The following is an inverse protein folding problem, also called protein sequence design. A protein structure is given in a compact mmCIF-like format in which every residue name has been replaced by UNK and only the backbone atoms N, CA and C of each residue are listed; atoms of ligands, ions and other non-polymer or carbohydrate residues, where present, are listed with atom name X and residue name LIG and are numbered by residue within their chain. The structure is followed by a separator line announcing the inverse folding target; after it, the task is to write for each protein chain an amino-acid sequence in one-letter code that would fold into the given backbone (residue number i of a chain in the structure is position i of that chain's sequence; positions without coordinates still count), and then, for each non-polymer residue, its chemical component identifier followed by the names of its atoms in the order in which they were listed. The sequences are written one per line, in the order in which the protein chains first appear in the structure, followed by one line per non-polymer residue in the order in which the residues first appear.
data_IF_181313851422
#
_entry.id   IF_181313851422
#
_cell.length_a   1.000
_cell.length_b   1.000
_cell.length_c   1.000
_cell.angle_alpha   90.00
_cell.angle_beta   90.00
_cell.angle_gamma   90.00
#
_symmetry.space_group_name_H-M   'P 1'
#
loop_
_entity.id
_entity.type
_entity.pdbx_description
1 polymer ?
#
# COMPACT_ATOMS: atom_id res chain seq x y z
N UNK A 1 -18.51 -12.66 -33.46
CA UNK A 1 -18.60 -12.76 -32.43
C UNK A 1 -18.37 -11.41 -31.71
N UNK A 2 -19.32 -10.72 -31.11
CA UNK A 2 -19.00 -10.10 -30.02
C UNK A 2 -17.95 -10.25 -29.11
N UNK A 3 -17.04 -9.23 -28.92
CA UNK A 3 -16.00 -9.69 -28.02
C UNK A 3 -16.94 -9.01 -26.78
N UNK A 4 -16.60 -9.40 -25.89
CA UNK A 4 -16.55 -9.41 -24.69
C UNK A 4 -16.09 -8.13 -24.17
N UNK A 5 -17.28 -7.06 -23.33
CA UNK A 5 -16.20 -5.57 -23.12
C UNK A 5 -15.56 -5.58 -22.24
N UNK A 6 -15.66 -6.27 -21.06
CA UNK A 6 -14.64 -6.42 -20.05
C UNK A 6 -13.51 -6.92 -19.61
N UNK A 7 -13.24 -7.79 -20.89
CA UNK A 7 -12.26 -8.42 -21.29
C UNK A 7 -11.39 -7.75 -22.40
N UNK A 8 -12.01 -6.86 -23.12
CA UNK A 8 -11.05 -5.92 -23.86
C UNK A 8 -10.77 -4.90 -22.81
N UNK A 9 -11.31 -4.50 -22.35
CA UNK A 9 -10.97 -3.51 -21.49
C UNK A 9 -9.62 -4.02 -20.75
N UNK A 10 -9.81 -5.40 -20.09
CA UNK A 10 -8.45 -5.58 -19.58
C UNK A 10 -7.27 -5.81 -20.13
N UNK A 11 -7.68 -6.39 -21.39
CA UNK A 11 -6.66 -6.80 -22.73
C UNK A 11 -5.72 -5.23 -22.70
N UNK A 12 -6.24 -4.13 -22.68
CA UNK A 12 -6.02 -2.64 -23.04
C UNK A 12 -4.91 -2.25 -21.69
N UNK A 13 -5.57 -2.49 -20.77
CA UNK A 13 -4.59 -2.06 -19.48
C UNK A 13 -3.56 -3.15 -19.33
N UNK A 14 -3.99 -4.35 -19.40
CA UNK A 14 -2.79 -4.93 -19.41
C UNK A 14 -1.31 -4.49 -20.47
N UNK A 15 -1.92 -3.77 -22.12
CA UNK A 15 -0.89 -3.84 -22.63
C UNK A 15 -0.34 -2.29 -22.55
N UNK A 16 -1.17 -1.51 -22.19
CA UNK A 16 -0.43 0.29 -21.45
C UNK A 16 0.05 -0.39 -20.24
N UNK A 17 -0.19 -0.68 -19.19
CA UNK A 17 0.80 -1.41 -18.27
C UNK A 17 2.01 -1.90 -18.89
N UNK A 18 2.29 -2.89 -19.68
CA UNK A 18 3.59 -3.79 -19.76
C UNK A 18 4.11 -2.94 -20.89
N UNK A 19 3.47 -1.68 -21.79
CA UNK A 19 4.09 -1.08 -22.83
C UNK A 19 5.11 -0.11 -22.21
N UNK A 20 4.14 0.82 -20.81
CA UNK A 20 4.81 2.10 -20.51
C UNK A 20 5.20 2.10 -18.84
N UNK A 21 5.32 1.03 -18.59
CA UNK A 21 5.62 0.31 -17.42
C UNK A 21 5.11 1.07 -16.19
N UNK A 22 3.69 1.20 -16.88
CA UNK A 22 3.17 2.12 -15.75
C UNK A 22 2.33 1.52 -14.34
N UNK A 23 2.04 2.36 -13.40
CA UNK A 23 1.67 1.66 -12.17
C UNK A 23 -0.33 1.06 -12.41
N UNK A 24 -0.12 -0.54 -12.32
CA UNK A 24 -1.36 -0.49 -12.59
C UNK A 24 -3.39 0.01 -11.99
N UNK A 25 -2.35 0.36 -10.74
CA UNK A 25 -3.53 1.12 -9.85
C UNK A 25 -4.08 2.85 -10.94
N UNK A 26 -3.44 3.10 -11.43
CA UNK A 26 -3.37 4.72 -12.16
C UNK A 26 -4.37 3.87 -13.51
N UNK A 27 -3.39 3.14 -13.88
CA UNK A 27 -4.28 2.50 -14.90
C UNK A 27 -5.24 2.12 -15.37
N UNK A 28 -5.93 1.42 -14.86
CA UNK A 28 -6.81 0.95 -14.03
C UNK A 28 -7.72 1.85 -13.45
N UNK A 29 -7.51 2.86 -12.79
CA UNK A 29 -8.37 4.10 -12.57
C UNK A 29 -8.80 5.10 -13.46
N UNK A 30 -8.31 5.36 -14.61
CA UNK A 30 -8.05 5.97 -15.89
C UNK A 30 -8.86 5.48 -16.65
N UNK A 31 -9.30 3.98 -16.95
CA UNK A 31 -9.83 3.03 -17.98
C UNK A 31 -10.97 2.89 -17.12
N UNK A 32 -11.41 2.99 -15.73
CA UNK A 32 -12.90 1.95 -15.32
C UNK A 32 -13.28 3.88 -14.60
N UNK A 33 -12.71 4.79 -14.68
CA UNK A 33 -13.68 6.46 -14.71
C UNK A 33 -14.41 6.57 -15.83
N UNK A 34 -14.57 5.79 -16.96
CA UNK A 34 -15.10 6.54 -18.36
C UNK A 34 -17.02 5.92 -17.94
N UNK A 35 -17.63 6.28 -18.65
CA UNK A 35 -19.04 6.34 -18.72
C UNK A 35 -19.78 5.03 -19.22
N UNK A 36 -18.80 3.86 -19.43
CA UNK A 36 -19.45 2.75 -20.08
C UNK A 36 -19.47 1.72 -18.76
N UNK A 37 -20.38 1.13 -19.03
CA UNK A 37 -21.25 -0.24 -17.71
C UNK A 37 -20.22 -1.10 -18.09
N UNK A 38 -19.29 -1.73 -17.56
CA UNK A 38 -18.18 -2.25 -16.94
C UNK A 38 -18.18 -3.03 -15.57
N UNK A 39 -17.86 -4.09 -15.75
CA UNK A 39 -18.04 -5.03 -14.55
C UNK A 39 -16.88 -4.74 -13.53
N UNK A 40 -16.54 -3.65 -13.18
CA UNK A 40 -15.06 -3.22 -12.38
C UNK A 40 -14.29 -4.04 -11.81
N UNK A 41 -15.19 -4.84 -10.50
CA UNK A 41 -14.50 -6.05 -10.33
C UNK A 41 -14.24 -7.10 -10.88
N UNK A 42 -14.73 -7.69 -12.29
CA UNK A 42 -13.90 -8.59 -13.44
C UNK A 42 -13.02 -8.15 -13.67
N UNK A 43 -13.02 -7.00 -14.09
CA UNK A 43 -11.68 -6.32 -14.97
C UNK A 43 -10.41 -6.40 -13.86
N UNK A 44 -11.03 -5.67 -12.64
CA UNK A 44 -9.54 -6.08 -11.59
C UNK A 44 -8.84 -6.93 -11.34
N UNK A 45 -10.10 -7.99 -11.38
CA UNK A 45 -9.96 -9.57 -11.52
C UNK A 45 -8.47 -10.48 -11.90
N UNK A 46 -8.81 -9.61 -13.28
CA UNK A 46 -8.27 -10.04 -14.49
C UNK A 46 -6.82 -9.29 -14.31
N UNK A 47 -6.71 -8.06 -14.64
CA UNK A 47 -5.27 -7.54 -14.50
C UNK A 47 -4.67 -7.34 -13.45
N UNK A 48 -4.75 -7.50 -12.28
CA UNK A 48 -4.20 -7.92 -10.76
C UNK A 48 -3.46 -8.91 -10.91
N UNK A 49 -5.14 -10.10 -11.21
CA UNK A 49 -4.56 -11.37 -11.15
C UNK A 49 -3.35 -11.72 -12.25
N UNK A 50 -3.37 -11.34 -13.68
CA UNK A 50 -1.89 -11.37 -14.41
C UNK A 50 -0.83 -11.18 -14.05
N UNK A 51 -1.09 -9.73 -13.43
CA UNK A 51 -0.02 -9.16 -12.99
C UNK A 51 0.49 -9.87 -11.43
N UNK A 52 0.33 -10.49 -10.56
CA UNK A 52 0.42 -11.18 -9.82
C UNK A 52 1.18 -12.50 -9.91
N UNK A 53 0.73 -12.97 -11.28
CA UNK A 53 0.96 -14.39 -11.12
C UNK A 53 1.75 -14.34 -12.79
N UNK A 54 2.26 -13.32 -13.34
CA UNK A 54 3.07 -13.34 -14.48
C UNK A 54 4.60 -14.06 -14.86
N UNK A 55 5.26 -14.24 -13.55
CA UNK A 55 6.19 -15.38 -14.16
C UNK A 55 6.07 -16.32 -13.90
N UNK A 56 5.11 -16.84 -12.76
CA UNK A 56 4.68 -18.38 -13.20
C UNK A 56 3.37 -18.95 -14.33
N UNK A 57 2.71 -17.84 -14.81
CA UNK A 57 1.96 -18.04 -15.85
C UNK A 57 2.81 -18.09 -17.04
N UNK A 58 3.95 -17.19 -17.15
CA UNK A 58 4.72 -17.56 -18.25
C UNK A 58 5.77 -18.72 -18.43
N UNK A 59 6.04 -19.10 -16.96
CA UNK A 59 6.30 -20.99 -17.02
C UNK A 59 5.59 -21.84 -17.42
N UNK A 60 4.14 -21.77 -17.41
CA UNK A 60 3.68 -22.21 -17.73
C UNK A 60 3.21 -22.17 -19.38
N UNK A 61 3.12 -21.35 -19.42
CA UNK A 61 2.98 -21.10 -20.98
C UNK A 61 4.32 -21.58 -22.10
N UNK A 62 5.57 -21.42 -21.78
CA UNK A 62 6.32 -21.72 -21.93
C UNK A 62 6.97 -23.27 -22.63
N UNK A 63 6.05 -24.32 -21.49
CA UNK A 63 5.86 -25.36 -22.15
C UNK A 63 4.93 -25.94 -23.22
N UNK A 64 4.50 -24.93 -23.72
CA UNK A 64 3.18 -24.93 -24.87
C UNK A 64 4.24 -24.48 -25.65
N UNK A 65 4.36 -23.29 -25.82
CA UNK A 65 5.07 -22.33 -27.40
C UNK A 65 6.23 -22.86 -27.57
N UNK A 66 6.48 -23.52 -28.52
CA UNK A 66 7.95 -24.03 -28.87
C UNK A 66 8.94 -23.20 -29.43
N UNK A 67 8.37 -21.66 -29.65
CA UNK A 67 9.61 -20.88 -29.64
C UNK A 67 9.98 -19.62 -28.63
N UNK A 68 9.47 -20.28 -27.08
CA UNK A 68 9.35 -19.75 -25.94
C UNK A 68 8.53 -18.29 -25.62
N UNK A 69 8.16 -17.90 -24.64
CA UNK A 69 7.45 -16.67 -23.91
C UNK A 69 8.02 -15.21 -24.62
N UNK A 70 9.38 -15.38 -24.64
CA UNK A 70 10.30 -14.01 -25.02
C UNK A 70 10.85 -13.74 -26.78
N UNK A 71 10.19 -14.97 -27.53
CA UNK A 71 9.63 -14.67 -28.71
C UNK A 71 8.25 -14.59 -28.91
N UNK A 72 7.57 -14.28 -28.55
CA UNK A 72 5.98 -14.14 -28.46
C UNK A 72 5.49 -12.54 -28.73
N UNK A 73 5.14 -12.01 -29.74
CA UNK A 73 4.60 -10.90 -29.65
C UNK A 73 3.43 -10.59 -28.58
N UNK A 74 3.68 -9.33 -27.99
CA UNK A 74 3.10 -8.65 -26.55
C UNK A 74 1.84 -8.91 -26.69
N UNK A 75 0.71 -8.27 -27.95
CA UNK A 75 -0.49 -8.46 -27.80
C UNK A 75 -0.83 -10.02 -28.01
N UNK A 76 -0.19 -10.97 -28.30
CA UNK A 76 -0.65 -12.46 -28.27
C UNK A 76 -0.38 -12.83 -26.70
N UNK A 77 0.90 -12.76 -26.71
CA UNK A 77 1.26 -12.89 -24.94
C UNK A 77 0.26 -12.22 -23.99
N UNK A 78 -0.29 -11.38 -23.65
CA UNK A 78 -0.84 -10.89 -23.16
C UNK A 78 -2.08 -11.33 -23.05
N UNK A 79 -2.85 -11.87 -24.26
CA UNK A 79 -3.99 -12.51 -24.18
C UNK A 79 -4.13 -14.15 -23.58
N UNK A 80 -2.34 -14.65 -24.47
CA UNK A 80 -2.25 -16.40 -23.57
C UNK A 80 -2.19 -15.91 -21.87
N UNK A 81 -1.78 -15.04 -21.26
CA UNK A 81 -1.33 -14.80 -20.14
C UNK A 81 -3.18 -14.70 -19.23
N UNK A 82 -3.70 -13.92 -20.29
CA UNK A 82 -5.46 -13.75 -19.42
C UNK A 82 -6.32 -15.08 -19.27
N UNK A 83 -5.97 -15.93 -20.76
CA UNK A 83 -6.25 -17.01 -20.81
C UNK A 83 -5.96 -18.32 -19.98
N UNK A 84 -4.58 -18.17 -19.55
CA UNK A 84 -4.09 -19.15 -18.46
C UNK A 84 -4.65 -18.56 -17.23
N UNK A 85 -4.92 -17.43 -16.67
CA UNK A 85 -5.01 -16.90 -15.62
C UNK A 85 -6.20 -17.44 -14.78
N UNK A 86 -7.37 -16.48 -16.12
CA UNK A 86 -8.98 -17.34 -16.13
C UNK A 86 -9.37 -18.92 -15.72
N UNK A 87 -8.27 -20.11 -16.61
CA UNK A 87 -8.43 -20.93 -16.56
C UNK A 87 -7.80 -21.73 -15.22
N UNK A 88 -6.84 -21.08 -15.02
CA UNK A 88 -6.06 -21.43 -13.34
C UNK A 88 -6.99 -20.85 -12.00
N UNK A 89 -7.32 -19.55 -11.86
CA UNK A 89 -7.61 -19.20 -10.90
C UNK A 89 -9.59 -18.42 -10.95
N UNK A 90 -9.83 -18.56 -11.98
CA UNK A 90 -11.23 -17.94 -11.56
C UNK A 90 -12.17 -18.76 -11.81
N UNK A 91 -12.56 -19.57 -10.86
CA UNK A 91 -13.39 -20.39 -10.70
C UNK A 91 -15.12 -20.45 -11.26
N UNK A 92 -15.39 -19.02 -11.49
CA UNK A 92 -16.22 -18.65 -12.62
C UNK A 92 -16.63 -18.04 -13.64
N UNK A 93 -15.03 -18.93 -14.26
CA UNK A 93 -15.60 -18.99 -15.77
C UNK A 93 -14.70 -20.23 -16.24
N UNK A 94 -15.87 -20.40 -17.03
CA UNK A 94 -15.35 -21.99 -17.62
C UNK A 94 -14.23 -22.27 -18.42
N UNK A 95 -13.58 -23.28 -18.75
CA UNK A 95 -12.65 -23.16 -19.54
C UNK A 95 -12.59 -23.06 -20.94
N UNK A 96 -14.26 -23.09 -21.48
CA UNK A 96 -14.44 -22.94 -22.78
C UNK A 96 -14.49 -21.48 -23.04
N UNK A 97 -15.00 -20.83 -22.31
CA UNK A 97 -15.06 -19.62 -22.07
C UNK A 97 -14.12 -18.43 -22.34
N UNK A 98 -13.22 -18.83 -20.96
CA UNK A 98 -11.86 -18.56 -21.27
C UNK A 98 -11.11 -18.74 -22.80
N UNK A 99 -11.35 -19.68 -23.36
CA UNK A 99 -10.71 -20.23 -24.77
C UNK A 99 -11.25 -19.06 -25.89
N UNK A 100 -12.52 -19.02 -25.74
CA UNK A 100 -13.63 -18.70 -26.91
C UNK A 100 -13.27 -17.11 -27.16
N UNK A 101 -13.25 -16.64 -25.64
CA UNK A 101 -13.04 -15.54 -25.58
C UNK A 101 -11.21 -14.77 -26.14
N UNK A 102 -10.39 -15.57 -25.50
CA UNK A 102 -9.06 -15.08 -25.70
C UNK A 102 -9.04 -15.13 -27.31
N UNK A 103 -9.53 -16.48 -28.34
CA UNK A 103 -9.82 -16.22 -29.62
C UNK A 103 -10.04 -14.88 -29.99
N UNK A 104 -11.47 -14.99 -29.53
CA UNK A 104 -12.22 -13.64 -30.19
C UNK A 104 -11.44 -12.29 -30.04
N UNK A 105 -10.28 -12.16 -28.73
CA UNK A 105 -9.45 -11.11 -28.87
C UNK A 105 -8.32 -11.47 -29.34
N UNK A 106 -7.42 -12.38 -30.52
CA UNK A 106 -6.93 -12.30 -31.04
C UNK A 106 -6.89 -12.05 -32.25
N UNK A 107 -8.61 -12.75 -32.94
CA UNK A 107 -8.89 -11.74 -33.89
C UNK A 107 -8.97 -10.94 -34.13
N UNK A 108 -9.28 -9.70 -32.82
CA UNK A 108 -9.34 -8.22 -33.33
C UNK A 108 -7.72 -8.06 -32.75
N UNK A 109 -7.04 -8.13 -31.97
CA UNK A 109 -5.89 -7.39 -31.61
C UNK A 109 -4.32 -8.62 -32.08
N UNK A 110 -4.49 -9.39 -32.65
CA UNK A 110 -3.29 -10.07 -32.48
C UNK A 110 -3.93 -11.01 -34.16
N UNK A 111 -4.21 -10.53 -35.23
CA UNK A 111 -4.58 -10.62 -36.28
C UNK A 111 -3.60 -12.14 -36.62
N UNK A 112 -4.18 -13.25 -37.67
CA UNK A 112 -3.46 -14.07 -37.57
C UNK A 112 -2.90 -15.10 -36.58
N UNK A 113 -3.14 -14.98 -35.13
CA UNK A 113 -2.64 -15.89 -34.13
C UNK A 113 -3.83 -16.41 -33.71
N UNK A 114 -5.09 -15.99 -34.01
CA UNK A 114 -6.78 -16.89 -32.95
C UNK A 114 -6.13 -18.55 -33.01
N UNK A 115 -5.76 -19.31 -34.03
CA UNK A 115 -5.74 -20.49 -34.23
C UNK A 115 -4.33 -20.87 -33.31
N UNK A 116 -3.01 -20.15 -33.40
CA UNK A 116 -2.15 -20.55 -32.41
C UNK A 116 -2.45 -20.31 -30.82
N UNK A 117 -3.02 -19.17 -30.00
CA UNK A 117 -4.03 -19.07 -28.90
C UNK A 117 -4.99 -20.23 -28.38
N UNK A 118 -5.69 -20.87 -29.71
CA UNK A 118 -6.43 -21.74 -29.13
C UNK A 118 -5.81 -22.87 -29.00
N UNK A 119 -5.02 -23.24 -30.06
CA UNK A 119 -4.21 -24.15 -29.89
C UNK A 119 -3.23 -24.55 -28.66
N UNK A 120 -2.35 -23.65 -27.79
CA UNK A 120 -2.07 -22.89 -26.75
C UNK A 120 -2.58 -23.52 -25.88
N UNK A 121 -4.31 -22.92 -25.48
CA UNK A 121 -4.93 -22.46 -24.25
C UNK A 121 -5.54 -24.09 -23.96
N UNK A 122 -6.32 -25.15 -25.41
CA UNK A 122 -6.51 -25.98 -25.20
C UNK A 122 -5.36 -27.08 -25.13
N UNK A 123 -4.28 -27.12 -25.34
CA UNK A 123 -3.20 -28.31 -25.00
C UNK A 123 -2.79 -27.72 -23.23
N UNK A 124 -3.03 -26.79 -22.64
CA UNK A 124 -2.77 -26.30 -21.46
C UNK A 124 -3.77 -26.92 -20.51
N UNK A 125 -5.24 -27.00 -21.21
CA UNK A 125 -5.97 -27.26 -20.55
C UNK A 125 -6.24 -28.95 -20.62
N UNK A 126 -5.58 -29.62 -21.79
CA UNK A 126 -5.47 -31.17 -21.64
C UNK A 126 -4.58 -31.74 -20.77
N UNK A 127 -3.92 -30.65 -20.43
CA UNK A 127 -2.13 -31.13 -19.48
C UNK A 127 -2.58 -30.12 -18.14
N UNK A 128 -3.24 -29.61 -17.71
CA UNK A 128 -3.22 -28.40 -16.53
C UNK A 128 -2.66 -29.17 -15.18
N UNK A 129 -2.97 -30.51 -14.70
CA UNK A 129 -2.46 -30.92 -13.40
C UNK A 129 -0.54 -30.57 -14.07
N UNK A 130 -0.46 -31.59 -14.38
CA UNK A 130 1.25 -31.60 -14.92
C UNK A 130 2.00 -30.31 -15.55
N UNK A 131 1.33 -29.51 -16.07
CA UNK A 131 1.64 -28.11 -16.38
C UNK A 131 1.36 -27.29 -15.22
N UNK A 132 0.76 -27.53 -14.50
CA UNK A 132 1.17 -26.39 -12.98
C UNK A 132 1.75 -26.95 -12.10
N UNK A 133 2.38 -28.00 -11.86
CA UNK A 133 3.28 -28.41 -11.31
C UNK A 133 4.87 -27.44 -11.48
N UNK A 134 5.44 -27.10 -10.56
CA UNK A 134 6.95 -26.42 -10.64
C UNK A 134 8.16 -27.12 -10.88
N UNK A 135 8.52 -27.65 -11.62
CA UNK A 135 9.68 -28.69 -11.78
C UNK A 135 10.98 -27.99 -12.40
N UNK A 136 11.38 -27.56 -11.31
CA UNK A 136 13.04 -27.09 -10.69
C UNK A 136 13.50 -27.58 -10.03
N UNK A 137 15.20 -27.54 -9.94
CA UNK A 137 16.01 -27.90 -8.52
C UNK A 137 16.62 -26.92 -7.75
N UNK A 138 16.44 -25.74 -8.20
CA UNK A 138 16.96 -24.09 -7.32
C UNK A 138 15.62 -23.88 -6.62
N UNK A 139 15.69 -24.10 -4.96
CA UNK A 139 14.99 -23.72 -4.05
C UNK A 139 14.52 -21.82 -4.49
N UNK A 140 15.23 -21.46 -4.70
CA UNK A 140 15.18 -19.68 -5.04
C UNK A 140 14.57 -19.77 -6.45
N UNK A 141 15.07 -20.29 -7.46
CA UNK A 141 13.79 -20.26 -8.73
C UNK A 141 13.03 -21.12 -8.40
N UNK A 142 12.34 -21.72 -7.56
CA UNK A 142 11.23 -22.50 -6.94
C UNK A 142 10.18 -21.45 -6.66
N UNK A 143 10.96 -20.62 -5.54
CA UNK A 143 10.01 -19.41 -4.89
C UNK A 143 10.00 -18.60 -6.04
N UNK A 144 10.80 -17.92 -7.20
CA UNK A 144 10.69 -16.97 -7.86
C UNK A 144 9.53 -17.55 -8.86
N UNK A 145 9.32 -18.99 -9.50
CA UNK A 145 8.58 -19.10 -10.54
C UNK A 145 7.09 -19.25 -10.03
N UNK A 146 7.32 -19.89 -8.46
CA UNK A 146 6.14 -20.14 -7.61
C UNK A 146 5.18 -19.22 -7.56
N UNK A 147 5.80 -18.25 -6.82
CA UNK A 147 5.39 -16.90 -6.26
C UNK A 147 5.41 -15.70 -6.98
N UNK A 148 5.83 -15.64 -8.43
CA UNK A 148 5.45 -15.01 -9.60
C UNK A 148 6.59 -13.60 -9.34
N UNK A 149 7.82 -14.19 -8.30
CA UNK A 149 8.69 -13.11 -8.25
C UNK A 149 9.79 -12.90 -8.81
N UNK A 150 10.93 -12.27 -9.44
CA UNK A 150 12.23 -12.07 -10.31
C UNK A 150 13.16 -13.10 -8.77
N UNK A 151 14.05 -13.49 -9.85
CA UNK A 151 14.82 -14.63 -8.71
C UNK A 151 15.81 -13.14 -8.23
N UNK A 152 16.81 -12.29 -8.27
CA UNK A 152 17.18 -11.53 -8.09
C UNK A 152 16.72 -10.65 -6.82
N UNK A 153 15.23 -10.65 -6.82
CA UNK A 153 14.71 -10.08 -5.54
C UNK A 153 14.70 -10.99 -4.60
N UNK A 154 14.38 -12.31 -4.94
CA UNK A 154 13.78 -13.84 -3.86
C UNK A 154 15.31 -13.52 -3.40
N UNK A 155 16.54 -13.75 -4.05
CA UNK A 155 18.15 -14.10 -3.66
C UNK A 155 18.49 -12.57 -2.87
N UNK A 156 17.88 -11.40 -2.75
CA UNK A 156 17.93 -10.30 -1.91
C UNK A 156 17.00 -10.05 -0.66
N UNK A 157 16.07 -10.83 -0.78
CA UNK A 157 15.03 -11.17 0.57
C UNK A 157 15.62 -12.07 1.04
N UNK A 158 16.01 -13.45 0.66
CA UNK A 158 16.69 -14.86 1.43
C UNK A 158 18.40 -13.87 2.31
N UNK A 159 18.64 -13.40 1.54
CA UNK A 159 19.95 -12.71 1.94
C UNK A 159 19.53 -11.49 3.44
N UNK A 160 18.40 -11.32 3.29
CA UNK A 160 17.85 -9.81 4.07
C UNK A 160 17.48 -11.14 5.80
N UNK A 161 16.65 -11.66 5.21
CA UNK A 161 15.20 -12.30 6.07
C UNK A 161 15.44 -13.52 6.45
N UNK A 162 16.43 -14.24 5.25
CA UNK A 162 16.74 -15.63 5.28
C UNK A 162 14.96 -16.66 4.93
N UNK A 163 15.61 -17.76 4.32
CA UNK A 163 14.76 -18.58 3.34
C UNK A 163 13.47 -18.98 4.08
N UNK A 164 13.02 -19.11 4.75
CA UNK A 164 11.89 -18.79 5.32
C UNK A 164 10.99 -17.94 5.66
N UNK A 165 11.22 -17.00 5.85
CA UNK A 165 10.95 -15.80 6.10
C UNK A 165 10.34 -15.06 4.63
N UNK A 166 11.45 -15.01 3.80
CA UNK A 166 11.26 -14.66 2.42
C UNK A 166 10.03 -15.57 2.03
N UNK A 167 10.21 -17.05 1.74
CA UNK A 167 8.78 -18.12 1.54
C UNK A 167 7.40 -17.73 2.30
N UNK A 168 7.31 -16.98 3.88
CA UNK A 168 6.28 -16.44 4.29
C UNK A 168 5.44 -15.12 3.55
N UNK A 169 6.74 -14.36 3.29
CA UNK A 169 6.43 -12.87 3.08
C UNK A 169 5.50 -13.16 1.08
N UNK A 170 6.07 -14.01 0.63
CA UNK A 170 5.93 -14.20 -0.75
C UNK A 170 4.58 -15.20 -1.14
N UNK A 171 4.19 -16.18 -0.07
CA UNK A 171 2.94 -17.21 -0.15
C UNK A 171 2.10 -15.96 0.47
N UNK A 172 2.13 -14.91 1.54
CA UNK A 172 1.50 -14.27 1.93
C UNK A 172 0.94 -13.00 0.82
N UNK A 173 1.90 -12.66 -0.22
CA UNK A 173 1.48 -11.68 -1.14
C UNK A 173 0.23 -12.11 -2.13
N UNK A 174 0.70 -13.94 -2.14
CA UNK A 174 -0.47 -14.35 -3.22
C UNK A 174 -1.94 -14.26 -2.79
N UNK A 175 -2.17 -13.89 -1.11
CA UNK A 175 -3.30 -14.07 -0.50
C UNK A 175 -4.08 -13.01 -1.02
N UNK A 176 -5.50 -13.23 -1.39
CA UNK A 176 -6.43 -12.03 -1.55
C UNK A 176 -7.05 -11.52 0.50
N UNK A 177 -7.06 -10.67 0.48
CA UNK A 177 -7.70 -9.96 1.71
C UNK A 177 -8.67 -8.92 1.40
N UNK A 178 -9.77 -9.44 2.31
CA UNK A 178 -11.10 -8.84 2.62
C UNK A 178 -10.35 -7.11 2.22
N UNK A 179 -11.19 -5.90 1.71
CA UNK A 179 -11.27 -4.19 2.41
C UNK A 179 -11.43 -4.04 3.10
N UNK A 180 -10.16 -3.01 3.59
CA UNK A 180 -10.52 -2.24 5.01
C UNK A 180 -10.95 -1.11 5.02
N UNK A 181 -11.87 -0.17 5.51
CA UNK A 181 -11.76 1.19 5.66
C UNK A 181 -11.42 1.78 6.98
N UNK A 182 -11.53 2.48 7.25
CA UNK A 182 -11.43 3.75 8.51
C UNK A 182 -12.72 4.68 8.29
N UNK A 183 -13.27 4.45 9.61
CA UNK A 183 -14.67 5.05 10.24
C UNK A 183 -13.58 6.21 10.39
N UNK A 184 -14.61 7.50 10.05
CA UNK A 184 -14.53 8.82 10.45
C UNK A 184 -15.48 8.85 11.44
N UNK A 185 -14.55 8.50 12.80
CA UNK A 185 -14.75 8.43 14.50
C UNK A 185 -15.25 10.68 14.60
N UNK A 186 -14.95 11.31 13.72
CA UNK A 186 -15.62 12.28 14.21
C UNK A 186 -16.83 12.97 14.17
N UNK A 187 -17.29 11.64 13.06
CA UNK A 187 -18.65 12.13 12.17
C UNK A 187 -19.35 10.69 12.61
N UNK A 188 -19.27 9.95 12.63
CA UNK A 188 -19.91 8.55 13.00
C UNK A 188 -19.24 7.05 13.88
N UNK A 189 -19.94 6.44 14.94
CA UNK A 189 -19.73 6.31 15.68
C UNK A 189 -19.14 4.50 14.55
N UNK A 190 -17.95 3.60 14.76
CA UNK A 190 -17.71 2.49 13.99
C UNK A 190 -19.22 1.89 13.72
N UNK A 191 -20.07 1.17 14.91
CA UNK A 191 -20.77 0.46 14.99
C UNK A 191 -22.20 1.23 14.40
N UNK A 192 -22.11 2.06 13.94
CA UNK A 192 -23.21 3.14 13.27
C UNK A 192 -23.44 3.56 12.04
N UNK A 193 -21.77 3.68 11.51
CA UNK A 193 -21.00 3.00 10.26
C UNK A 193 -21.66 1.68 9.65
N UNK A 194 -20.93 0.38 10.63
CA UNK A 194 -21.36 -0.45 10.09
C UNK A 194 -22.69 -0.97 10.01
N UNK A 195 -23.82 -0.79 11.03
CA UNK A 195 -25.25 -1.16 10.38
C UNK A 195 -25.43 -0.49 9.41
N UNK A 196 -25.27 1.10 9.29
CA UNK A 196 -25.84 1.43 7.59
C UNK A 196 -25.25 0.37 6.79
N UNK A 197 -23.45 -0.06 6.89
CA UNK A 197 -23.13 -0.78 5.38
C UNK A 197 -24.09 -2.28 5.11
N UNK A 198 -23.92 -2.56 6.41
CA UNK A 198 -24.92 -4.36 6.07
C UNK A 198 -26.21 -3.93 6.22
N UNK A 199 -27.35 -2.84 6.05
CA UNK A 199 -28.26 -2.43 5.71
C UNK A 199 -28.37 -2.15 4.17
N UNK A 200 -27.06 -2.17 3.40
CA UNK A 200 -26.86 -2.35 2.27
C UNK A 200 -26.80 -3.31 1.64
N UNK A 201 -26.42 -4.57 2.87
CA UNK A 201 -25.65 -5.95 2.10
C UNK A 201 -24.28 -6.04 2.12
N UNK A 202 -23.65 -4.64 2.71
CA UNK A 202 -21.89 -4.91 2.80
C UNK A 202 -22.27 -6.03 4.21
N UNK A 203 -21.24 -6.96 4.17
CA UNK A 203 -20.78 -7.69 5.14
C UNK A 203 -19.69 -6.87 6.11
N UNK A 204 -19.83 -6.75 7.14
CA UNK A 204 -18.50 -6.01 8.35
C UNK A 204 -18.34 -6.78 9.73
N UNK A 205 -16.99 -6.65 9.77
CA UNK A 205 -16.48 -7.21 10.79
C UNK A 205 -15.42 -6.07 11.43
N UNK A 206 -15.06 -6.10 12.96
CA UNK A 206 -14.24 -5.34 12.92
C UNK A 206 -12.59 -5.39 13.00
N UNK A 207 -11.91 -4.66 12.55
CA UNK A 207 -10.46 -5.08 12.72
C UNK A 207 -9.77 -5.29 14.35
N UNK A 208 -8.81 -6.16 14.12
CA UNK A 208 -8.32 -6.54 14.90
C UNK A 208 -6.85 -5.91 15.63
N UNK A 209 -6.73 -4.94 14.37
CA UNK A 209 -5.27 -3.59 14.66
C UNK A 209 -5.68 -2.46 15.34
N UNK A 210 -6.64 -1.98 15.05
CA UNK A 210 -7.39 -0.88 15.11
C UNK A 210 -9.18 -0.50 15.24
N UNK A 211 -9.60 0.28 16.49
CA UNK A 211 -10.68 0.19 16.87
C UNK A 211 -11.45 1.09 16.16
N UNK A 212 -10.95 1.51 14.92
CA UNK A 212 -11.42 2.46 14.29
C UNK A 212 -11.33 2.07 12.37
N UNK A 213 -11.24 0.77 12.41
CA UNK A 213 -11.18 0.03 10.72
C UNK A 213 -12.30 -1.24 11.30
N UNK A 214 -12.52 -0.63 9.83
CA UNK A 214 -13.71 -2.36 9.66
C UNK A 214 -13.29 -3.09 8.73
N UNK A 215 -13.24 -4.06 8.54
CA UNK A 215 -12.96 -5.26 7.23
C UNK A 215 -14.67 -5.66 6.77
N UNK A 216 -14.38 -4.81 5.30
CA UNK A 216 -15.49 -4.96 4.50
C UNK A 216 -15.67 -6.15 3.12
N UNK A 217 -16.75 -6.82 3.14
CA UNK A 217 -17.34 -7.49 1.93
C UNK A 217 -18.11 -7.23 1.48
N UNK A 218 -18.32 -7.26 0.01
CA UNK A 218 -18.89 -6.46 -0.58
C UNK A 218 -18.72 -5.74 -1.92
N UNK A 219 -19.89 -5.06 -2.65
CA UNK A 219 -20.08 -4.32 -3.46
C UNK A 219 -19.30 -3.11 -3.60
N UNK A 220 -19.72 -1.92 -3.82
CA UNK A 220 -18.63 -0.71 -4.72
C UNK A 220 -19.16 0.27 -3.42
N UNK A 221 -18.00 0.43 -2.54
CA UNK A 221 -17.71 0.78 -1.23
C UNK A 221 -17.82 2.65 -1.79
N UNK A 222 -16.89 2.60 -2.74
CA UNK A 222 -16.80 4.32 -3.11
C UNK A 222 -18.19 4.69 -3.89
N UNK A 223 -19.14 4.22 -4.47
CA UNK A 223 -20.28 4.56 -4.44
C UNK A 223 -21.49 4.81 -3.74
N UNK A 224 -21.30 4.35 -2.37
CA UNK A 224 -22.39 4.62 -1.53
C UNK A 224 -22.40 5.93 -1.11
N UNK A 225 -23.29 6.79 -0.66
CA UNK A 225 -23.40 7.83 0.41
C UNK A 225 -22.25 8.23 1.25
N UNK A 226 -22.26 7.04 2.13
CA UNK A 226 -21.39 7.38 3.17
C UNK A 226 -20.13 7.43 3.19
N UNK A 227 -19.20 7.03 1.67
CA UNK A 227 -17.97 7.67 1.46
C UNK A 227 -18.21 9.11 0.62
N UNK A 228 -19.14 9.51 0.02
CA UNK A 228 -19.59 10.70 -0.50
C UNK A 228 -19.29 11.64 0.92
N UNK A 229 -20.04 11.09 1.70
CA UNK A 229 -20.43 12.63 3.29
C UNK A 229 -19.26 12.01 3.74
N UNK A 230 -17.94 11.30 3.29
CA UNK A 230 -16.85 11.32 4.52
C UNK A 230 -17.04 10.99 5.63
N UNK A 231 -18.01 9.62 5.63
CA UNK A 231 -18.13 9.07 6.77
C UNK A 231 -16.90 7.86 6.97
N UNK A 232 -16.15 7.32 5.97
CA UNK A 232 -15.15 6.42 5.98
C UNK A 232 -14.15 6.60 5.00
N UNK A 233 -12.97 6.67 5.08
CA UNK A 233 -12.07 6.45 4.01
C UNK A 233 -11.55 4.78 3.78
N UNK A 234 -10.91 4.66 2.47
CA UNK A 234 -10.74 3.45 2.30
C UNK A 234 -8.72 3.00 2.63
N UNK A 235 -8.96 2.48 3.60
CA UNK A 235 -7.47 2.54 4.23
C UNK A 235 -7.16 1.17 4.65
N UNK A 236 -5.77 0.76 4.92
CA UNK A 236 -5.37 -0.34 4.94
C UNK A 236 -5.44 -0.20 6.58
N UNK A 237 -5.85 -1.65 7.83
CA UNK A 237 -5.42 -1.73 8.96
C UNK A 237 -3.95 -1.29 9.59
N UNK A 238 -3.50 -1.65 8.85
CA UNK A 238 -1.82 -1.05 9.42
C UNK A 238 -1.47 0.10 8.57
N UNK A 239 -1.76 0.63 7.72
CA UNK A 239 -1.61 2.29 7.51
C UNK A 239 -2.59 2.83 8.60
N UNK A 240 -3.71 2.98 8.76
CA UNK A 240 -4.37 3.06 10.14
C UNK A 240 -3.48 2.97 11.51
N UNK A 241 -3.17 1.82 11.61
CA UNK A 241 -2.51 1.93 13.14
C UNK A 241 -1.16 2.68 13.50
N UNK A 242 -0.36 3.24 12.30
CA UNK A 242 0.53 4.02 12.50
C UNK A 242 0.09 5.41 12.62
N UNK A 243 -0.77 5.37 12.23
CA UNK A 243 -1.96 6.97 12.70
C UNK A 243 -2.32 6.79 14.17
N UNK A 244 -2.88 5.65 14.38
CA UNK A 244 -3.31 5.18 15.78
C UNK A 244 -2.03 5.28 16.73
N UNK A 245 -0.62 4.85 16.32
CA UNK A 245 0.18 4.87 17.25
C UNK A 245 1.18 6.08 17.72
N UNK A 246 1.13 6.90 16.53
CA UNK A 246 1.20 8.64 16.70
C UNK A 246 0.24 9.62 17.09
N UNK A 247 -0.96 8.80 17.84
CA UNK A 247 -1.81 9.23 18.76
C UNK A 247 -2.10 11.00 18.84
N UNK A 248 -2.47 11.41 17.52
CA UNK A 248 -2.01 13.08 17.45
C UNK A 248 -3.57 13.92 18.11
N UNK A 249 -4.10 13.07 19.45
CA UNK A 249 -5.43 13.50 20.45
C UNK A 249 -5.00 14.62 21.31
N UNK A 250 -3.78 15.02 21.34
CA UNK A 250 -3.67 16.32 22.29
C UNK A 250 -2.77 17.04 21.50
N UNK A 251 -2.17 16.91 20.67
CA UNK A 251 -1.31 17.77 19.78
C UNK A 251 -2.17 18.97 19.19
N UNK A 252 -1.27 20.26 19.25
CA UNK A 252 -1.16 21.54 19.54
C UNK A 252 -1.40 21.64 18.01
N UNK A 253 0.17 21.22 17.36
CA UNK A 253 0.88 21.16 16.03
C UNK A 253 1.43 20.04 15.37
N UNK A 254 0.70 19.03 14.57
CA UNK A 254 0.96 17.89 13.81
C UNK A 254 1.97 18.45 12.87
N UNK A 255 3.08 17.34 12.14
CA UNK A 255 3.42 17.72 10.72
C UNK A 255 3.84 16.33 10.57
N UNK A 256 2.99 16.29 9.17
CA UNK A 256 3.51 15.01 8.37
C UNK A 256 4.52 14.88 6.88
N UNK A 257 5.64 14.64 7.11
CA UNK A 257 6.38 15.11 6.61
C UNK A 257 6.46 14.77 4.94
N UNK A 258 5.76 13.46 4.81
CA UNK A 258 5.53 12.51 3.66
C UNK A 258 4.04 11.93 3.55
N UNK A 259 3.11 13.19 3.28
CA UNK A 259 1.53 13.11 3.62
C UNK A 259 0.89 12.33 2.69
N UNK A 260 1.11 12.61 1.18
CA UNK A 260 0.10 11.74 0.39
C UNK A 260 0.12 10.55 0.22
N UNK A 261 -1.14 9.63 0.08
CA UNK A 261 -2.12 10.82 -0.59
C UNK A 261 -3.05 10.86 0.36
N UNK A 262 -2.46 11.45 1.61
CA UNK A 262 -2.65 11.85 2.72
C UNK A 262 -4.02 10.68 3.82
N UNK A 263 -4.15 9.92 3.75
CA UNK A 263 -4.57 8.91 4.27
C UNK A 263 -4.38 9.05 6.34
N UNK A 264 -3.03 8.85 6.23
CA UNK A 264 -2.05 8.83 7.91
C UNK A 264 -3.11 10.76 8.06
N UNK A 265 -2.42 11.24 7.48
CA UNK A 265 -2.61 12.63 7.92
C UNK A 265 -3.96 12.97 8.32
N UNK A 266 -4.80 12.70 7.24
CA UNK A 266 -6.46 12.50 7.41
C UNK A 266 -7.09 12.10 8.91
N UNK A 267 -6.41 10.85 9.62
CA UNK A 267 -6.45 9.73 10.61
C UNK A 267 -6.16 10.63 11.66
N UNK A 268 -4.83 10.92 11.41
CA UNK A 268 -4.59 12.19 12.09
C UNK A 268 -5.60 13.26 12.61
N UNK A 269 -5.72 14.09 11.55
CA UNK A 269 -7.07 15.90 11.86
C UNK A 269 -8.20 14.65 12.90
N UNK A 270 -8.46 13.46 12.25
CA UNK A 270 -10.18 12.80 12.81
C UNK A 270 -10.24 12.62 14.47
N UNK A 271 -8.68 12.29 14.62
CA UNK A 271 -8.35 12.19 16.29
C UNK A 271 -8.70 13.57 16.76
N UNK A 272 -8.18 14.54 15.99
CA UNK A 272 -7.87 15.98 17.01
C UNK A 272 -9.19 16.42 17.28
N UNK A 273 -9.79 16.36 16.12
CA UNK A 273 -11.36 16.82 15.76
C UNK A 273 -12.21 16.24 16.98
N UNK A 274 -11.99 14.81 17.12
CA UNK A 274 -12.91 14.39 18.03
C UNK A 274 -12.64 14.30 19.21
N UNK A 275 -11.31 14.66 19.77
CA UNK A 275 -10.98 15.12 21.04
C UNK A 275 -11.05 16.46 21.41
N UNK A 276 -11.09 17.50 20.64
CA UNK A 276 -11.91 18.89 20.57
C UNK A 276 -13.80 19.05 20.82
N UNK A 277 -14.12 18.16 20.21
CA UNK A 277 -15.00 17.70 19.96
C UNK A 277 -15.62 17.41 21.17
N UNK A 278 -15.00 16.59 22.12
CA UNK A 278 -15.58 15.79 23.42
C UNK A 278 -14.75 16.82 24.64
N UNK A 279 -14.12 17.56 24.45
CA UNK A 279 -13.96 18.79 25.44
C UNK A 279 -14.89 19.59 25.57
N UNK A 280 -15.30 20.28 23.95
CA UNK A 280 -16.52 21.11 24.23
C UNK A 280 -17.67 20.94 24.77
N UNK A 281 -18.32 19.68 24.70
CA UNK A 281 -19.26 19.00 25.56
C UNK A 281 -19.08 18.73 27.22
N UNK A 282 -18.18 19.08 27.52
CA UNK A 282 -17.42 19.10 28.87
C UNK A 282 -17.39 20.46 29.69
N UNK A 283 -17.42 21.36 29.03
CA UNK A 283 -17.28 22.66 29.23
C UNK A 283 -18.48 23.70 28.97
N UNK A 284 -19.04 23.89 30.08
CA UNK A 284 -20.49 25.02 29.40
C UNK A 284 -19.61 26.73 29.31
N UNK A 285 -18.25 26.41 28.90
CA UNK A 285 -17.71 28.03 29.15
C UNK A 285 -17.34 28.83 27.60
N UNK A 286 -17.66 29.36 27.47
CA UNK A 286 -17.02 30.17 26.11
C UNK A 286 -15.81 30.19 25.71
N UNK A 287 -15.19 29.41 25.99
CA UNK A 287 -13.31 29.61 24.73
C UNK A 287 -13.61 28.47 23.64
N UNK A 288 -13.65 29.09 22.55
CA UNK A 288 -13.50 28.52 21.17
C UNK A 288 -11.56 27.70 21.26
N UNK A 289 -11.79 26.59 21.38
CA UNK A 289 -10.55 25.83 21.97
C UNK A 289 -9.86 25.21 19.98
N UNK A 290 -9.68 26.01 19.41
CA UNK A 290 -8.63 26.07 18.51
C UNK A 290 -8.95 24.78 18.28
N UNK A 291 -9.23 23.48 17.24
CA UNK A 291 -8.65 21.96 17.09
C UNK A 291 -7.52 22.44 16.51
N UNK A 292 -6.41 21.44 17.43
CA UNK A 292 -4.84 21.66 17.10
C UNK A 292 -4.78 21.69 15.02
N UNK A 293 -3.72 21.89 14.36
CA UNK A 293 -3.34 22.11 12.79
C UNK A 293 -2.48 20.69 12.63
N UNK A 294 -2.19 20.90 11.54
CA UNK A 294 -1.74 19.69 10.83
C UNK A 294 -0.94 20.03 9.57
N UNK A 295 0.29 20.08 9.25
CA UNK A 295 1.07 20.87 8.30
C UNK A 295 1.44 19.22 7.51
N UNK A 296 0.42 19.15 6.78
CA UNK A 296 0.94 17.94 5.65
C UNK A 296 2.13 18.72 4.51
N UNK A 297 2.99 17.82 4.63
CA UNK A 297 3.91 18.32 3.64
C UNK A 297 4.08 17.03 2.16
N UNK A 298 4.50 17.22 1.50
CA UNK A 298 4.39 16.79 -0.30
C UNK A 298 4.96 16.92 -1.44
N UNK A 299 6.04 16.23 -1.80
CA UNK A 299 7.59 17.04 -2.34
C UNK A 299 6.48 17.29 -3.67
N UNK A 300 5.36 16.49 -4.27
CA UNK A 300 4.55 16.33 -5.73
C UNK A 300 3.65 17.87 -5.33
N UNK A 301 2.93 18.58 -6.78
CA UNK A 301 1.79 19.25 -6.35
C UNK A 301 0.85 18.01 -6.72
N UNK A 302 0.76 17.26 -7.74
CA UNK A 302 -0.38 16.80 -7.90
C UNK A 302 -0.58 15.57 -7.16
N UNK A 303 0.29 15.16 -6.56
CA UNK A 303 -0.21 14.44 -5.32
C UNK A 303 -0.80 15.38 -3.67
N UNK A 304 -0.06 16.16 -3.71
CA UNK A 304 -0.35 17.60 -2.36
C UNK A 304 -2.16 17.59 -2.98
N UNK A 305 -2.72 17.81 -4.30
CA UNK A 305 -3.67 17.89 -4.46
C UNK A 305 -4.47 16.41 -4.15
N UNK A 306 -4.07 15.52 -4.02
CA UNK A 306 -4.66 14.09 -3.36
C UNK A 306 -5.12 14.58 -2.06
N UNK A 307 -4.29 14.46 -1.17
CA UNK A 307 -4.37 15.41 0.55
C UNK A 307 -5.60 16.30 0.56
N UNK A 308 -5.43 17.27 -0.13
CA UNK A 308 -6.48 18.21 -0.57
C UNK A 308 -8.05 17.73 -0.64
N UNK A 309 -7.96 17.05 -2.08
CA UNK A 309 -9.27 16.33 -2.01
C UNK A 309 -9.96 15.27 -0.79
N UNK A 310 -9.23 14.44 -0.32
CA UNK A 310 -9.30 13.98 0.52
C UNK A 310 -9.80 14.39 2.05
N UNK A 311 -9.18 15.89 2.55
CA UNK A 311 -9.12 16.55 3.50
C UNK A 311 -10.80 17.53 3.24
N UNK A 312 -11.00 17.69 1.95
CA UNK A 312 -12.53 18.36 1.82
C UNK A 312 -13.52 17.15 1.90
N UNK A 313 -13.26 16.21 1.03
CA UNK A 313 -14.30 15.33 1.00
C UNK A 313 -14.66 14.32 2.39
N UNK A 314 -13.54 14.54 3.44
CA UNK A 314 -13.71 14.13 5.07
C UNK A 314 -14.55 15.19 5.90
N UNK A 315 -14.21 16.93 5.00
CA UNK A 315 -14.81 17.28 6.23
C UNK A 315 -13.56 18.08 6.98
N UNK A 316 -12.44 17.88 6.77
CA UNK A 316 -11.14 18.56 7.40
C UNK A 316 -10.65 19.02 7.37
N UNK A 317 -11.01 20.67 8.30
CA UNK A 317 -10.02 21.80 8.10
C UNK A 317 -8.95 22.23 8.52
N UNK A 318 -8.92 21.90 9.34
CA UNK A 318 -7.61 21.74 10.15
C UNK A 318 -6.14 20.86 9.96
N UNK A 319 -6.50 20.80 8.57
CA UNK A 319 -5.39 19.99 7.42
C UNK A 319 -4.39 21.47 6.54
N UNK A 320 -2.86 22.19 6.92
CA UNK A 320 -2.39 22.85 5.06
C UNK A 320 -1.67 21.71 5.24
N UNK A 321 -1.85 21.75 3.83
CA UNK A 321 -1.11 21.46 2.78
C UNK A 321 -0.03 21.96 1.89
N UNK A 322 1.52 21.86 1.77
CA UNK A 322 2.69 22.41 1.46
C UNK A 322 3.36 21.45 0.74
N UNK A 323 3.37 22.09 -0.92
CA UNK A 323 4.10 21.34 -1.52
C UNK A 323 5.58 21.74 -0.97
N UNK A 324 6.39 21.12 -0.66
CA UNK A 324 7.97 20.65 0.01
C UNK A 324 8.30 19.86 -0.12
N UNK A 325 9.59 19.64 -0.24
CA UNK A 325 10.61 18.38 -0.24
C UNK A 325 11.31 18.33 1.31
N UNK A 326 10.72 17.02 2.08
CA UNK A 326 10.81 17.08 3.51
C UNK A 326 12.17 16.74 3.84
N UNK A 327 13.22 16.60 2.78
CA UNK A 327 15.02 16.61 3.07
C UNK A 327 15.62 17.85 3.58
N UNK A 328 14.83 19.15 3.10
CA UNK A 328 14.80 20.39 3.17
C UNK A 328 13.86 21.03 4.40
N UNK A 329 14.58 21.92 5.36
CA UNK A 329 13.79 22.66 6.46
C UNK A 329 13.24 23.17 5.97
N UNK A 330 12.28 23.80 7.10
CA UNK A 330 11.65 25.20 7.11
C UNK A 330 11.81 25.59 8.83
N UNK A 331 12.55 26.85 8.54
CA UNK A 331 12.72 27.36 10.02
C UNK A 331 11.35 28.02 10.55
N UNK A 332 10.65 27.92 10.05
CA UNK A 332 9.46 28.39 11.01
C UNK A 332 9.23 27.29 11.81
N UNK A 333 9.33 25.94 11.05
CA UNK A 333 8.55 24.67 11.82
C UNK A 333 9.36 24.46 12.87
N UNK A 334 10.89 25.20 13.11
CA UNK A 334 11.78 24.42 14.31
C UNK A 334 11.24 24.63 15.36
N UNK A 335 11.53 23.36 16.38
CA UNK A 335 11.35 23.27 17.70
C UNK A 335 9.88 23.51 18.30
N UNK A 336 8.54 23.81 17.24
CA UNK A 336 7.34 23.90 17.34
C UNK A 336 6.10 22.59 17.63
N UNK A 337 6.68 21.77 17.06
CA UNK A 337 5.47 20.50 16.60
C UNK A 337 5.52 19.97 18.07
N UNK A 338 4.64 19.30 18.46
CA UNK A 338 3.99 18.52 19.48
C UNK A 338 4.20 17.46 18.77
N UNK A 339 3.96 16.79 17.47
CA UNK A 339 4.07 15.06 16.85
C UNK A 339 4.32 15.66 15.49
N UNK A 340 5.69 14.83 15.08
CA UNK A 340 6.18 14.94 13.87
C UNK A 340 5.74 13.18 13.09
N UNK A 341 5.21 13.11 11.84
CA UNK A 341 5.00 12.08 11.72
C UNK A 341 6.25 11.82 10.60
N UNK A 342 7.04 11.17 10.45
CA UNK A 342 8.12 10.67 9.15
C UNK A 342 7.54 9.35 8.41
N UNK A 343 6.65 9.35 7.47
CA UNK A 343 5.89 8.03 7.18
C UNK A 343 6.85 8.08 5.58
N UNK A 344 8.13 7.30 5.74
CA UNK A 344 8.97 7.89 4.86
C UNK A 344 8.92 7.26 3.25
N UNK A 345 9.13 7.45 2.08
CA UNK A 345 9.17 7.15 1.21
C UNK A 345 9.86 5.45 1.64
N UNK A 346 9.87 4.26 1.06
CA UNK A 346 10.59 3.01 1.30
C UNK A 346 10.47 1.91 0.29
N UNK A 347 11.20 0.53 0.28
CA UNK A 347 11.20 -0.34 -0.67
C UNK A 347 9.69 -0.75 -1.07
N UNK A 348 8.98 -0.97 -0.15
CA UNK A 348 7.54 -1.19 -0.22
C UNK A 348 7.66 -2.67 0.08
N UNK A 349 8.40 -3.49 0.58
CA UNK A 349 8.83 -4.50 0.37
C UNK A 349 7.81 -5.49 1.55
N UNK A 350 7.11 -4.81 2.20
CA UNK A 350 5.89 -4.99 2.99
C UNK A 350 4.54 -5.35 2.71
N UNK A 351 4.46 -4.60 1.67
CA UNK A 351 2.96 -4.81 1.03
C UNK A 351 3.01 -5.06 -0.74
N UNK A 352 4.05 -5.76 -0.87
CA UNK A 352 4.17 -6.52 -1.56
C UNK A 352 2.28 -7.01 -2.67
N UNK A 353 1.62 -7.25 -1.42
CA UNK A 353 0.77 -8.23 -1.82
C UNK A 353 -0.46 -6.94 -2.08
N UNK A 354 -0.14 -5.70 -1.87
CA UNK A 354 -1.26 -4.95 -2.53
C UNK A 354 -0.73 -3.81 -3.82
N UNK A 355 0.98 -4.29 -4.03
CA UNK A 355 1.94 -3.82 -4.83
C UNK A 355 2.14 -4.77 -5.80
N UNK A 356 1.97 -5.83 -6.55
CA UNK A 356 2.58 -6.90 -7.02
C UNK A 356 3.38 -6.07 -8.30
N UNK A 357 3.48 -5.32 -8.74
CA UNK A 357 4.23 -4.78 -9.55
C UNK A 357 6.17 -4.47 -8.83
N UNK A 358 5.97 -4.49 -7.65
CA UNK A 358 7.19 -4.46 -7.02
C UNK A 358 7.80 -6.11 -7.38
N UNK A 359 7.42 -6.67 -7.13
CA UNK A 359 7.91 -8.29 -7.24
C UNK A 359 8.79 -8.21 -8.95
N UNK A 360 8.71 -7.22 -9.46
CA UNK A 360 9.02 -6.86 -10.84
C UNK A 360 10.01 -5.63 -11.50
N UNK A 361 10.24 -5.23 -10.65
CA UNK A 361 11.12 -4.49 -10.25
C UNK A 361 12.55 -4.55 -10.77
N UNK A 362 13.42 -3.95 -11.87
CA UNK A 362 14.32 -3.91 -11.96
C UNK A 362 15.68 -4.30 -11.14
N UNK A 363 15.64 -3.02 -10.29
CA UNK A 363 16.79 -2.81 -8.97
C UNK A 363 16.23 -1.95 -7.93
N UNK A 364 16.71 -2.35 -6.66
CA UNK A 364 16.28 -1.46 -5.73
C UNK A 364 17.45 -0.86 -5.08
N UNK A 365 17.79 0.44 -5.31
CA UNK A 365 18.44 1.22 -4.88
C UNK A 365 18.69 1.33 -3.32
N UNK A 366 18.55 0.49 -2.36
CA UNK A 366 18.47 0.55 -1.15
C UNK A 366 19.50 1.50 -0.28
N UNK A 367 20.36 1.83 -0.86
CA UNK A 367 21.44 2.71 -0.59
C UNK A 367 20.84 4.29 -0.50
N UNK A 368 20.17 4.46 -1.62
CA UNK A 368 19.62 5.79 -1.76
C UNK A 368 18.27 6.02 -1.01
N UNK A 369 17.74 4.99 -0.84
CA UNK A 369 16.47 5.06 -0.11
C UNK A 369 16.91 5.53 1.34
N UNK A 370 18.07 4.70 1.87
CA UNK A 370 18.36 5.23 3.30
C UNK A 370 18.50 6.46 3.35
N UNK A 371 19.51 6.67 2.69
CA UNK A 371 20.21 8.12 2.64
C UNK A 371 19.04 8.99 2.90
N UNK A 372 17.67 9.19 1.97
CA UNK A 372 16.98 9.91 2.05
C UNK A 372 15.71 9.71 2.95
N UNK A 373 15.61 8.62 3.39
CA UNK A 373 15.30 8.14 5.12
C UNK A 373 15.89 9.30 6.06
N UNK A 374 17.00 9.34 6.14
CA UNK A 374 17.99 9.74 7.48
C UNK A 374 17.92 11.15 7.03
N UNK A 375 17.54 12.18 6.10
CA UNK A 375 17.64 12.63 5.54
C UNK A 375 16.27 13.90 6.45
N UNK A 376 15.13 13.00 6.14
CA UNK A 376 13.50 13.21 6.06
C UNK A 376 13.92 13.08 8.03
N UNK A 377 13.91 11.94 8.54
CA UNK A 377 14.49 11.90 9.94
C UNK A 377 14.92 13.47 10.37
N UNK A 378 16.41 13.57 10.55
CA UNK A 378 17.00 14.07 10.56
C UNK A 378 16.32 16.11 10.62
N UNK A 379 15.06 16.17 9.29
CA UNK A 379 14.60 17.43 9.22
C UNK A 379 13.66 17.22 10.09
N UNK A 380 12.97 15.78 10.19
CA UNK A 380 11.58 16.15 11.00
C UNK A 380 12.13 16.49 12.61
N UNK A 381 13.49 15.70 12.90
CA UNK A 381 13.93 15.79 14.24
C UNK A 381 13.84 17.47 14.91
N UNK A 382 14.28 18.32 13.96
CA UNK A 382 14.33 19.95 14.13
C UNK A 382 13.16 20.40 14.58
N UNK A 383 11.95 19.78 13.76
CA UNK A 383 10.71 20.40 13.94
C UNK A 383 10.00 19.93 15.62
N UNK A 384 10.69 18.99 16.23
CA UNK A 384 10.24 18.36 17.40
C UNK A 384 10.62 19.71 18.52
N UNK A 385 8.93 20.07 19.52
CA UNK A 385 9.63 20.64 20.64
C UNK A 385 10.24 19.61 21.38
N UNK A 386 10.87 20.43 22.70
CA UNK A 386 11.12 19.81 24.21
C UNK A 386 9.88 19.01 24.68
N UNK A 387 10.20 17.60 24.80
CA UNK A 387 8.73 16.96 25.07
C UNK A 387 8.06 16.86 24.41
N UNK A 388 8.01 17.21 22.41
CA UNK A 388 7.21 16.14 21.74
C UNK A 388 7.98 14.93 20.88
N UNK A 389 7.08 14.78 20.25
CA UNK A 389 7.30 13.11 19.57
C UNK A 389 7.33 13.34 18.70
N UNK A 390 8.69 11.89 17.77
CA UNK A 390 8.81 11.94 16.66
C UNK A 390 8.20 10.46 16.37
N UNK A 391 7.41 10.25 15.12
CA UNK A 391 7.12 8.78 14.64
C UNK A 391 7.57 8.29 13.14
N UNK A 392 8.09 7.33 13.23
CA UNK A 392 8.89 7.17 12.09
C UNK A 392 8.37 6.07 11.68
N UNK A 393 8.21 5.87 10.51
CA UNK A 393 7.76 4.66 9.87
C UNK A 393 7.54 4.17 8.68
N UNK A 394 7.52 3.20 8.17
CA UNK A 394 7.57 2.51 7.00
C UNK A 394 6.87 1.70 6.65
N UNK A 395 6.46 0.93 5.17
CA UNK A 395 5.63 0.11 4.79
C UNK A 395 6.57 -0.91 4.13
N UNK A 396 8.26 -1.38 4.76
CA UNK A 396 8.50 -2.33 4.33
C UNK A 396 9.42 -3.44 5.39
N UNK A 397 10.01 -4.62 5.17
CA UNK A 397 10.29 -5.58 6.14
C UNK A 397 11.75 -5.38 5.96
N UNK A 398 12.55 -4.61 5.51
CA UNK A 398 13.83 -4.39 5.34
C UNK A 398 14.67 -3.72 6.67
N UNK A 399 15.48 -4.39 7.27
CA UNK A 399 16.26 -4.04 8.34
C UNK A 399 16.99 -2.72 8.46
N UNK A 400 17.47 -2.90 7.11
CA UNK A 400 17.92 -1.49 6.95
C UNK A 400 17.28 0.30 7.03
N UNK A 401 16.33 -0.32 6.18
CA UNK A 401 15.07 0.95 6.24
C UNK A 401 14.28 1.37 7.83
N UNK A 402 14.41 0.47 8.66
CA UNK A 402 13.91 0.49 9.55
C UNK A 402 14.84 0.54 11.26
N UNK A 403 15.30 -0.64 11.80
CA UNK A 403 15.84 -0.72 12.99
C UNK A 403 17.30 -0.14 12.63
N UNK A 404 18.06 0.03 11.63
CA UNK A 404 19.16 0.33 11.09
C UNK A 404 19.19 1.76 10.92
N UNK A 405 17.89 2.51 10.18
CA UNK A 405 17.89 4.03 10.79
C UNK A 405 17.67 4.47 12.07
N UNK A 406 16.77 3.96 12.72
CA UNK A 406 17.02 4.39 14.24
C UNK A 406 17.94 4.58 14.94
N UNK A 407 18.63 2.81 14.74
CA UNK A 407 20.12 3.13 15.56
C UNK A 407 20.75 3.70 15.28
N UNK A 408 21.41 4.26 13.84
CA UNK A 408 21.96 5.67 13.45
C UNK A 408 21.46 6.69 13.82
N UNK A 409 20.48 6.88 13.93
CA UNK A 409 20.00 8.55 14.21
C UNK A 409 20.02 8.50 16.03
N UNK A 410 19.55 7.65 16.38
CA UNK A 410 20.32 7.53 18.35
C UNK A 410 21.25 7.66 18.58
N UNK A 411 21.97 7.32 17.58
CA UNK A 411 23.28 7.31 17.77
C UNK A 411 24.31 8.31 18.01
N UNK A 412 23.78 9.40 17.30
CA UNK A 412 23.96 11.06 17.46
C UNK A 412 23.19 11.68 17.57
N UNK A 413 21.68 11.25 18.37
CA UNK A 413 21.16 12.31 19.46
C UNK A 413 20.66 11.98 20.10
N UNK A 414 21.61 12.15 21.48
CA UNK A 414 21.56 12.44 22.84
C UNK A 414 19.68 13.30 23.42
N UNK A 415 19.67 13.10 22.94
CA UNK A 415 18.16 14.32 22.82
C UNK A 415 17.02 13.46 22.39
N UNK A 416 16.97 12.65 22.06
CA UNK A 416 15.81 11.50 21.99
C UNK A 416 16.48 9.97 22.41
N UNK A 417 14.51 9.46 22.54
CA UNK A 417 14.66 8.24 23.20
C UNK A 417 13.41 7.13 22.57
N UNK A 418 13.77 6.16 22.00
CA UNK A 418 12.97 5.51 21.75
C UNK A 418 12.00 5.10 22.67
N UNK A 419 10.91 5.33 22.85
CA UNK A 419 9.45 4.95 24.00
C UNK A 419 8.75 3.60 23.30
N UNK A 420 8.99 3.10 22.31
CA UNK A 420 7.15 2.50 21.72
C UNK A 420 8.16 1.86 20.10
N UNK A 421 8.63 0.82 19.63
CA UNK A 421 8.44 -0.11 18.51
C UNK A 421 7.09 -1.25 18.59
N UNK A 422 7.02 -0.55 17.18
CA UNK A 422 6.02 -2.18 16.50
C UNK A 422 6.45 -2.60 15.07
N UNK A 423 6.40 -3.71 15.24
CA UNK A 423 7.03 -4.44 14.18
C UNK A 423 5.51 -5.25 13.48
N UNK A 424 5.11 -5.17 12.12
CA UNK A 424 4.10 -5.97 11.44
C UNK A 424 4.77 -6.29 10.68
N UNK A 425 4.41 -7.67 10.36
CA UNK A 425 5.23 -8.91 9.17
C UNK A 425 3.84 -10.12 9.01
N UNK A 426 3.99 -10.77 7.87
CA UNK A 426 3.45 -11.93 7.57
C UNK A 426 4.02 -12.68 8.36
N UNK A 427 5.05 -12.96 8.64
CA UNK A 427 5.97 -14.02 9.52
C UNK A 427 5.78 -13.61 10.97
N UNK A 428 5.66 -12.61 11.64
CA UNK A 428 5.63 -12.85 12.76
C UNK A 428 3.87 -12.86 13.72
N UNK A 429 2.23 -11.87 12.79
CA UNK A 429 1.47 -12.04 13.14
C UNK A 429 0.68 -11.68 12.02
N UNK A 430 1.00 -11.91 10.75
CA UNK A 430 0.25 -12.89 9.88
C UNK A 430 -0.47 -10.92 9.14
N UNK A 431 0.01 -10.08 9.57
CA UNK A 431 -0.19 -8.65 8.60
C UNK A 431 1.00 -8.21 7.64
N UNK A 432 0.69 -7.01 7.09
CA UNK A 432 1.13 -6.63 5.53
C UNK A 432 2.73 -6.24 6.62
N UNK A 433 3.61 -6.04 5.91
CA UNK A 433 5.12 -5.05 6.68
C UNK A 433 5.28 -4.32 6.77
N UNK A 434 4.55 -3.20 7.93
CA UNK A 434 5.15 -2.40 8.23
C UNK A 434 6.07 -2.05 9.95
N UNK A 435 6.70 -0.73 10.00
CA UNK A 435 7.36 -0.56 11.01
C UNK A 435 7.43 0.79 11.58
N UNK A 436 7.28 1.20 12.56
CA UNK A 436 6.75 1.90 13.22
C UNK A 436 7.87 2.37 14.85
N UNK A 437 8.43 3.45 14.98
CA UNK A 437 8.83 3.84 15.75
C UNK A 437 8.46 5.29 16.67
N UNK A 438 8.70 4.94 18.29
CA UNK A 438 8.45 6.60 18.38
C UNK A 438 9.28 6.67 19.54
N UNK A 439 9.70 8.10 18.91
CA UNK A 439 10.95 8.90 19.99
C UNK A 439 10.57 9.79 20.43
N UNK A 440 11.00 10.22 21.66
CA UNK A 440 10.66 11.38 22.71
C UNK A 440 11.92 12.05 22.14
N UNK A 441 11.43 13.90 22.25
CA UNK A 441 12.50 14.70 22.30
C UNK A 441 12.46 14.79 24.29
N UNK A 442 14.03 14.64 24.51
CA UNK A 442 13.95 14.98 25.73
C UNK A 442 15.10 16.18 25.76
N UNK A 443 14.75 16.87 27.43
CA UNK A 443 15.72 17.81 27.40
C UNK A 443 17.26 17.20 27.52
N UNK A 444 17.87 17.50 26.88
CA UNK A 444 19.65 16.68 26.85
C UNK A 444 20.04 16.81 28.37
N UNK A 445 20.68 15.34 28.23
CA UNK A 445 21.36 15.34 29.79
C UNK A 445 22.77 16.35 29.97
N UNK A 446 22.61 17.22 30.74
CA UNK A 446 23.11 17.82 31.36
C UNK A 446 24.68 16.73 31.20
N UNK A 447 25.73 16.66 30.26
CA UNK A 447 26.91 15.87 31.53
C UNK A 447 27.35 16.29 32.92
N UNK A 448 26.85 15.28 33.79
CA UNK A 448 27.51 15.67 34.97
C UNK A 448 28.65 16.22 34.87
N UNK A 449 29.02 17.76 35.51
CA UNK A 449 29.81 18.57 35.25
C UNK A 449 31.09 17.97 36.38
N UNK A 450 32.17 17.44 35.76
CA UNK A 450 33.46 17.68 36.66
C UNK A 450 33.03 18.38 38.01
N UNK A 451 33.02 17.34 39.04
CA UNK A 451 33.18 17.99 40.43
C UNK A 451 34.59 18.65 40.65
N UNK A 452 34.15 19.97 40.50
CA UNK A 452 35.45 20.65 41.09
C UNK A 452 35.41 20.21 42.48
N UNK A 453 36.25 19.36 43.23
CA UNK A 453 36.72 19.35 44.90
C UNK A 453 37.37 20.42 44.83
N UNK A 454 36.30 21.71 45.66
CA UNK A 454 37.62 22.27 46.62
C UNK A 454 37.81 21.82 47.97
N UNK A 455 39.43 22.03 47.85
CA UNK A 455 39.39 22.20 48.78
C UNK A 455 39.98 23.28 50.30
#
# INVERSE_FOLDING_TARGET
MKIDTDREAAYKALLAIERERLYSNLELSKLLNGDEILNKGFIREIVYGVIENKIYIDYILDKFIKKGVHKTKLQSLIILRMGVYQILFMNSVPNYAAVNESVALARRFAKGMDGFINGVLRNFIRNIDSASEVDVKGQLEYLGIRYSCRIELVEELVNMLGFEHTKLLLKHAGKRWPLSIRVNTAKISVEGLAERLRAKGFDTQDSKLSDRVLIVKGGALTETNEYKEGLFSIQSEESCAIADFADAKSAELVIDLCAAPGGKTAAMAEQMLKASNMKESRTVTESSTESGKIIALEIYEHRSALIEATSRRLGLDNIEVKCHDATKQIDELVGKADLVLADVPCSGLGVIRRKPEIKYRDEFDFDELVEIQKNILETGSSYVKYGGELVYSTCTVNPMENEGIIEDFLSRHDEFISEKEIKLSPFVNGYDGFYMNKLKKIEGRVPNGCGVQDR
#
